data_IF_466151381104
#
_entry.id   IF_466151381104
#
_cell.length_a   1.000
_cell.length_b   1.000
_cell.length_c   1.000
_cell.angle_alpha   90.00
_cell.angle_beta   90.00
_cell.angle_gamma   90.00
#
_symmetry.space_group_name_H-M   'P 1'
#
loop_
_entity.id
_entity.type
_entity.pdbx_description
1 polymer ?
#
# COMPACT_ATOMS: atom_id res chain seq x y z
N UNK A 1 -2.56 23.67 -29.86
CA UNK A 1 -3.02 24.60 -28.27
C UNK A 1 -1.89 24.15 -27.47
N UNK A 2 -1.91 25.19 -26.39
CA UNK A 2 -1.25 25.04 -25.49
C UNK A 2 -1.80 24.92 -24.13
N UNK A 3 -1.51 24.53 -22.71
CA UNK A 3 -2.00 24.67 -21.68
C UNK A 3 -0.58 25.02 -20.84
N UNK A 4 -0.92 25.92 -19.92
CA UNK A 4 -0.69 26.52 -18.85
C UNK A 4 -0.96 26.25 -17.19
N UNK A 5 -0.36 25.78 -16.53
CA UNK A 5 -0.63 25.36 -15.31
C UNK A 5 0.26 24.95 -14.16
N UNK A 6 0.29 24.62 -13.26
CA UNK A 6 0.68 24.64 -11.91
C UNK A 6 0.67 22.87 -11.20
N UNK A 7 1.95 22.31 -11.04
CA UNK A 7 1.99 21.07 -10.62
C UNK A 7 1.29 21.21 -9.09
N UNK A 8 1.31 22.50 -8.38
CA UNK A 8 1.35 22.51 -7.16
C UNK A 8 -0.06 23.29 -6.51
N UNK A 9 -0.36 23.61 -5.41
CA UNK A 9 -1.36 24.20 -5.25
C UNK A 9 -1.09 25.98 -5.84
N UNK A 10 -1.62 26.66 -6.32
CA UNK A 10 -1.40 28.05 -6.68
C UNK A 10 -1.95 29.06 -5.63
N UNK A 11 -1.38 29.75 -5.58
CA UNK A 11 -1.72 30.66 -4.38
C UNK A 11 -3.19 31.46 -4.55
N UNK A 12 -3.97 31.94 -3.25
CA UNK A 12 -5.06 32.69 -3.34
C UNK A 12 -5.48 33.81 -4.36
N UNK A 13 -3.97 34.83 -4.38
CA UNK A 13 -3.94 35.61 -4.88
C UNK A 13 -3.88 35.58 -6.35
N UNK A 14 -4.23 34.34 -7.19
CA UNK A 14 -4.07 34.05 -8.77
C UNK A 14 -3.11 34.47 -9.57
N UNK A 15 -3.43 34.35 -10.56
CA UNK A 15 -2.49 34.85 -11.84
C UNK A 15 -2.18 36.83 -11.96
N UNK A 16 -0.55 36.62 -12.28
CA UNK A 16 -0.58 38.22 -12.79
C UNK A 16 -0.95 38.55 -13.60
N UNK A 17 -2.32 38.74 -13.92
CA UNK A 17 -2.91 38.93 -15.01
C UNK A 17 -2.78 40.56 -15.37
N UNK A 18 -2.34 41.63 -14.77
CA UNK A 18 -1.67 42.82 -15.60
C UNK A 18 -0.06 42.78 -15.95
N UNK A 19 0.37 42.23 -15.28
CA UNK A 19 2.01 41.92 -15.69
C UNK A 19 1.79 41.15 -17.42
N UNK A 20 0.87 39.57 -17.59
CA UNK A 20 1.08 39.41 -19.12
C UNK A 20 -0.01 39.81 -20.03
N UNK A 21 -1.07 40.46 -20.08
CA UNK A 21 -1.84 40.89 -20.30
C UNK A 21 -1.11 42.51 -20.73
N UNK A 22 -0.39 42.85 -19.93
CA UNK A 22 0.42 44.39 -20.86
C UNK A 22 1.31 43.71 -21.72
N UNK A 23 2.16 42.04 -21.80
CA UNK A 23 3.02 41.94 -22.82
C UNK A 23 1.91 41.75 -23.89
N UNK A 24 0.81 40.67 -23.90
CA UNK A 24 -0.41 40.81 -24.82
C UNK A 24 -0.79 41.96 -25.40
N UNK A 25 -0.84 42.87 -25.16
CA UNK A 25 -1.28 43.99 -25.61
C UNK A 25 -0.28 44.67 -26.26
N UNK A 26 1.23 44.83 -25.65
CA UNK A 26 1.77 45.29 -26.27
C UNK A 26 2.75 44.84 -27.69
N UNK A 27 2.61 42.79 -27.69
CA UNK A 27 2.43 42.25 -28.81
C UNK A 27 1.28 41.47 -28.91
N UNK A 28 0.03 42.00 -29.93
CA UNK A 28 -1.01 41.14 -29.85
C UNK A 28 -1.04 39.92 -30.65
N UNK A 29 0.39 39.80 -31.81
CA UNK A 29 0.38 38.60 -32.55
C UNK A 29 1.30 37.60 -31.93
N UNK A 30 1.16 37.84 -30.87
CA UNK A 30 2.26 36.56 -29.79
C UNK A 30 1.18 35.10 -30.30
N UNK A 31 2.03 34.04 -30.73
CA UNK A 31 1.76 32.76 -30.72
C UNK A 31 1.02 32.34 -29.28
N UNK A 32 0.21 31.17 -29.22
CA UNK A 32 -0.23 30.86 -28.44
C UNK A 32 0.64 30.15 -27.28
N UNK A 33 1.93 29.60 -28.34
CA UNK A 33 3.18 29.12 -27.23
C UNK A 33 4.10 30.46 -26.76
N UNK A 34 4.29 31.47 -27.69
CA UNK A 34 4.86 32.85 -26.76
C UNK A 34 4.21 33.42 -25.53
N UNK A 35 2.51 33.23 -25.70
CA UNK A 35 2.00 34.04 -24.87
C UNK A 35 1.69 33.05 -23.43
N UNK A 36 1.68 31.71 -23.64
CA UNK A 36 1.92 30.76 -22.48
C UNK A 36 3.87 30.42 -21.75
N UNK A 37 4.75 30.94 -22.88
CA UNK A 37 5.61 31.45 -21.96
C UNK A 37 5.82 32.74 -21.08
N UNK A 38 5.44 33.95 -21.46
CA UNK A 38 5.22 35.04 -20.97
C UNK A 38 4.24 34.74 -19.78
N UNK A 39 3.12 33.95 -19.70
CA UNK A 39 2.52 33.57 -18.68
C UNK A 39 3.23 33.21 -17.73
N UNK A 40 4.08 31.86 -17.70
CA UNK A 40 4.94 31.13 -16.56
C UNK A 40 5.89 32.03 -16.50
N UNK A 41 6.68 32.78 -16.68
CA UNK A 41 8.00 33.44 -16.89
C UNK A 41 7.12 34.71 -15.97
N UNK A 42 6.12 35.26 -15.78
CA UNK A 42 5.30 36.67 -15.37
C UNK A 42 5.14 35.55 -13.69
N UNK A 43 4.50 34.55 -13.79
CA UNK A 43 3.73 34.32 -12.91
C UNK A 43 5.04 33.91 -12.06
N UNK A 44 6.30 33.35 -12.19
CA UNK A 44 7.34 32.63 -11.16
C UNK A 44 8.37 34.19 -11.07
N UNK A 45 8.15 35.30 -11.85
CA UNK A 45 9.16 36.29 -11.27
C UNK A 45 8.10 37.14 -9.88
N UNK A 46 6.87 37.04 -10.39
CA UNK A 46 5.65 37.80 -9.27
C UNK A 46 5.83 37.29 -8.32
N UNK A 47 6.03 35.89 -7.68
CA UNK A 47 5.94 35.39 -6.95
C UNK A 47 7.35 34.66 -6.19
N UNK A 48 8.69 34.92 -7.16
CA UNK A 48 9.84 35.00 -6.73
C UNK A 48 10.21 36.11 -5.79
N UNK A 49 9.33 37.30 -5.96
CA UNK A 49 9.68 38.57 -5.69
C UNK A 49 8.71 38.85 -4.03
N UNK A 50 8.10 37.93 -4.13
CA UNK A 50 7.55 37.83 -2.54
C UNK A 50 7.89 36.99 -1.67
N UNK A 51 9.33 36.32 -1.98
CA UNK A 51 9.58 34.84 -1.22
C UNK A 51 8.45 33.73 -1.44
N UNK A 52 7.68 33.66 -2.33
CA UNK A 52 6.65 32.10 -2.22
C UNK A 52 6.94 31.39 -3.58
N UNK A 53 6.90 30.15 -2.61
CA UNK A 53 7.39 29.26 -3.63
C UNK A 53 6.29 28.73 -4.28
N UNK A 54 6.61 28.64 -5.75
CA UNK A 54 5.43 27.80 -6.74
C UNK A 54 5.91 27.46 -8.21
N UNK A 55 5.26 26.91 -9.02
CA UNK A 55 5.47 25.76 -10.22
C UNK A 55 4.51 26.45 -11.04
N UNK A 56 5.38 26.65 -11.83
CA UNK A 56 3.76 26.37 -13.33
C UNK A 56 4.90 26.53 -14.83
N UNK A 57 3.73 25.63 -15.71
CA UNK A 57 4.56 25.08 -16.63
C UNK A 57 3.30 25.82 -17.70
N UNK A 58 4.59 25.45 -19.37
CA UNK A 58 3.54 25.40 -20.55
C UNK A 58 4.24 24.74 -21.18
N UNK A 59 2.82 23.48 -21.93
CA UNK A 59 2.70 22.40 -22.34
C UNK A 59 2.26 22.46 -24.33
N UNK A 60 3.20 22.28 -25.42
CA UNK A 60 2.36 21.68 -26.73
C UNK A 60 1.85 20.81 -26.37
N UNK A 61 -0.07 21.03 -26.43
CA UNK A 61 -0.84 19.65 -26.59
C UNK A 61 -0.64 18.90 -27.79
N UNK A 62 -0.22 19.42 -28.87
CA UNK A 62 0.29 18.84 -30.26
C UNK A 62 1.14 17.98 -30.04
N UNK A 63 1.95 17.67 -28.21
CA UNK A 63 3.16 16.78 -28.09
C UNK A 63 2.55 15.82 -27.30
N UNK A 64 1.52 15.75 -26.81
CA UNK A 64 1.23 15.20 -25.70
C UNK A 64 0.56 13.60 -26.66
N UNK A 65 0.10 13.27 -27.48
CA UNK A 65 -0.12 12.30 -27.96
C UNK A 65 1.25 11.22 -28.01
N UNK A 66 2.55 11.88 -28.45
CA UNK A 66 3.33 11.14 -28.31
C UNK A 66 4.58 10.96 -27.44
N UNK A 67 4.06 12.02 -26.11
CA UNK A 67 4.74 11.61 -24.29
C UNK A 67 3.56 10.91 -24.04
N UNK A 68 1.65 10.39 -24.71
CA UNK A 68 1.35 9.65 -23.68
C UNK A 68 1.62 8.23 -24.27
N UNK A 69 2.04 7.52 -25.49
CA UNK A 69 2.65 6.69 -26.18
C UNK A 69 4.35 6.51 -25.81
N UNK A 70 4.77 7.14 -25.42
CA UNK A 70 5.69 6.89 -24.69
C UNK A 70 5.72 6.20 -22.91
N UNK A 71 5.23 6.87 -21.79
CA UNK A 71 4.41 6.10 -21.17
C UNK A 71 3.76 5.13 -21.05
N UNK A 72 3.40 4.81 -22.08
CA UNK A 72 2.37 3.46 -22.36
C UNK A 72 3.40 2.62 -22.72
N UNK A 73 4.35 3.29 -23.60
CA UNK A 73 5.38 2.13 -23.56
C UNK A 73 6.27 1.69 -22.50
N UNK A 74 6.42 2.36 -21.50
CA UNK A 74 6.96 2.38 -20.53
C UNK A 74 6.48 1.19 -19.59
N UNK A 75 4.83 1.69 -19.34
CA UNK A 75 3.61 1.26 -18.45
C UNK A 75 3.78 -0.74 -18.77
N UNK A 76 3.74 -0.69 -20.17
CA UNK A 76 4.18 -2.37 -21.06
C UNK A 76 5.62 -2.75 -20.67
N UNK A 77 6.51 -2.34 -20.69
CA UNK A 77 7.84 -2.94 -20.54
C UNK A 77 7.96 -2.93 -19.14
N UNK A 78 7.58 -2.26 -18.33
CA UNK A 78 7.45 -2.08 -16.74
C UNK A 78 6.77 -3.49 -16.20
N UNK A 79 5.15 -3.95 -16.85
CA UNK A 79 4.68 -4.87 -16.60
C UNK A 79 5.23 -6.15 -16.88
N UNK A 80 6.06 -6.24 -17.74
CA UNK A 80 6.56 -7.44 -18.17
C UNK A 80 8.01 -7.67 -17.51
N UNK A 81 8.19 -6.53 -16.81
CA UNK A 81 9.69 -6.78 -16.27
C UNK A 81 9.43 -6.22 -14.88
N UNK A 82 8.84 -7.32 -13.64
CA UNK A 82 8.61 -7.83 -11.96
C UNK A 82 10.18 -6.90 -11.95
N UNK A 83 10.70 -7.86 -11.75
CA UNK A 83 12.39 -7.55 -11.03
C UNK A 83 12.98 -5.95 -11.27
N UNK A 84 11.96 -5.04 -12.00
CA UNK A 84 12.41 -4.06 -11.92
C UNK A 84 11.70 -3.05 -11.41
N UNK A 85 10.22 -3.69 -10.24
CA UNK A 85 9.42 -2.77 -10.04
C UNK A 85 10.36 -2.08 -8.68
N UNK A 86 11.47 -2.70 -8.10
CA UNK A 86 12.26 -2.09 -6.97
C UNK A 86 12.89 -0.56 -7.46
N UNK A 87 12.98 -0.41 -8.70
CA UNK A 87 13.92 0.66 -9.28
C UNK A 87 13.09 1.39 -9.34
N UNK A 88 11.69 1.29 -9.63
CA UNK A 88 10.87 1.94 -9.86
C UNK A 88 10.33 3.16 -8.91
N UNK A 89 9.60 1.63 -7.80
CA UNK A 89 9.28 2.79 -6.43
C UNK A 89 9.94 2.98 -5.72
N UNK A 90 11.52 2.95 -6.05
CA UNK A 90 12.64 4.10 -5.38
C UNK A 90 12.80 4.98 -6.36
N UNK A 91 12.21 5.52 -7.46
CA UNK A 91 12.17 6.39 -8.17
C UNK A 91 11.20 7.08 -7.94
N UNK A 92 9.99 6.72 -8.19
CA UNK A 92 8.80 7.39 -7.07
C UNK A 92 8.83 7.94 -5.76
N UNK A 93 9.37 7.27 -4.86
CA UNK A 93 9.87 7.72 -3.51
C UNK A 93 10.60 8.61 -3.16
N UNK A 94 11.60 9.08 -4.03
CA UNK A 94 12.67 10.12 -4.40
C UNK A 94 11.69 11.12 -5.52
N UNK A 95 11.10 11.28 -6.03
CA UNK A 95 10.55 11.99 -7.09
C UNK A 95 9.64 12.81 -6.34
N UNK A 96 9.97 14.64 -7.18
CA UNK A 96 9.05 15.66 -6.54
C UNK A 96 7.67 15.30 -6.38
N UNK A 97 6.82 15.69 -5.23
CA UNK A 97 5.59 15.86 -5.04
C UNK A 97 5.45 17.03 -4.22
N UNK A 98 3.74 17.36 -4.79
CA UNK A 98 3.17 18.52 -4.40
C UNK A 98 2.07 18.84 -3.29
N UNK A 99 0.90 19.71 -3.40
CA UNK A 99 -0.03 19.73 -2.97
C UNK A 99 -0.62 17.65 -2.54
N UNK A 100 -0.41 16.99 -3.28
CA UNK A 100 -1.09 15.44 -3.41
C UNK A 100 0.48 14.79 -3.53
N UNK A 101 0.84 13.77 -2.33
CA UNK A 101 1.89 12.63 -2.92
C UNK A 101 1.04 11.79 -3.51
N UNK A 102 0.39 11.44 -4.28
CA UNK A 102 -0.09 10.68 -5.21
C UNK A 102 0.11 11.27 -6.43
N UNK A 103 0.46 12.04 -6.85
CA UNK A 103 1.11 13.19 -8.04
C UNK A 103 3.00 12.65 -8.04
N UNK A 104 3.26 12.75 -9.12
CA UNK A 104 5.09 12.35 -8.52
C UNK A 104 5.20 13.39 -10.20
N UNK A 105 6.35 14.23 -10.35
CA UNK A 105 7.43 14.59 -10.97
C UNK A 105 7.18 13.46 -12.41
N UNK A 106 7.34 13.66 -13.34
CA UNK A 106 7.06 12.40 -14.41
C UNK A 106 8.63 12.87 -14.84
N UNK A 107 9.36 13.53 -15.08
CA UNK A 107 10.82 13.77 -15.66
C UNK A 107 11.32 13.32 -14.34
N UNK A 108 11.55 13.40 -13.31
CA UNK A 108 11.89 13.12 -12.04
C UNK A 108 12.13 11.44 -11.89
N UNK A 109 10.88 10.99 -11.95
CA UNK A 109 11.09 9.19 -12.32
C UNK A 109 11.56 9.14 -13.55
N UNK A 110 11.75 9.20 -14.42
CA UNK A 110 11.57 9.02 -15.79
C UNK A 110 13.19 8.89 -15.65
N UNK A 111 14.11 10.17 -15.47
CA UNK A 111 15.11 10.98 -15.72
C UNK A 111 16.20 9.91 -14.32
N UNK A 112 15.38 9.59 -13.38
CA UNK A 112 16.33 8.39 -12.32
C UNK A 112 16.54 7.06 -13.02
N UNK A 113 15.46 6.82 -14.12
CA UNK A 113 15.47 5.28 -14.67
C UNK A 113 16.16 5.24 -15.73
N UNK A 114 17.01 5.95 -15.92
CA UNK A 114 17.75 6.16 -17.24
C UNK A 114 18.78 5.39 -17.52
N UNK A 115 19.37 4.82 -16.22
CA UNK A 115 20.46 3.69 -16.25
C UNK A 115 20.07 2.10 -15.54
N UNK A 116 18.59 1.90 -15.83
CA UNK A 116 18.29 0.79 -15.54
C UNK A 116 17.94 -0.14 -16.52
N UNK A 117 17.55 -1.35 -16.01
CA UNK A 117 16.63 -2.25 -16.87
C UNK A 117 16.21 -1.86 -18.18
N UNK A 118 14.61 -0.73 -17.70
CA UNK A 118 13.59 0.15 -18.54
C UNK A 118 14.39 1.40 -19.30
N UNK A 119 15.86 1.19 -19.30
CA UNK A 119 16.51 2.88 -19.56
C UNK A 119 15.92 3.57 -20.91
N UNK A 120 15.71 2.60 -21.82
CA UNK A 120 15.24 2.73 -23.30
C UNK A 120 14.06 3.51 -23.57
N UNK A 121 12.80 2.82 -22.58
CA UNK A 121 11.51 3.24 -21.93
C UNK A 121 11.71 4.49 -21.57
N UNK A 122 12.34 4.48 -20.25
CA UNK A 122 12.24 5.95 -19.22
C UNK A 122 13.17 7.17 -19.88
N UNK A 123 14.04 6.97 -20.90
CA UNK A 123 14.90 8.10 -21.72
C UNK A 123 13.52 8.42 -23.10
N UNK A 124 12.57 7.47 -23.48
CA UNK A 124 11.68 7.97 -24.62
C UNK A 124 10.82 8.85 -23.75
N UNK A 125 10.30 8.34 -22.52
CA UNK A 125 9.68 9.29 -21.89
C UNK A 125 10.26 10.76 -21.90
N UNK A 126 11.23 10.88 -21.26
CA UNK A 126 11.92 12.08 -20.78
C UNK A 126 12.42 13.34 -22.12
N UNK A 127 12.65 12.44 -23.29
CA UNK A 127 12.32 13.02 -24.66
C UNK A 127 11.38 13.18 -25.47
N UNK A 128 10.32 12.74 -25.49
CA UNK A 128 8.90 13.06 -25.46
C UNK A 128 8.34 14.28 -24.29
N UNK A 129 8.63 13.85 -23.02
CA UNK A 129 8.13 15.31 -21.83
C UNK A 129 8.91 16.55 -22.79
N UNK A 130 9.96 16.44 -22.92
CA UNK A 130 11.06 17.44 -23.37
C UNK A 130 10.31 18.52 -24.67
N UNK A 131 10.10 17.58 -25.90
CA UNK A 131 9.44 17.74 -26.86
C UNK A 131 8.04 18.71 -26.70
N UNK A 132 7.36 18.24 -25.30
CA UNK A 132 6.17 18.73 -25.32
C UNK A 132 6.41 19.71 -23.90
N UNK A 133 7.11 19.97 -23.34
CA UNK A 133 7.70 21.15 -22.77
C UNK A 133 8.09 22.68 -23.29
N UNK A 134 7.16 23.49 -23.30
CA UNK A 134 7.48 25.06 -23.60
C UNK A 134 8.08 25.78 -22.95
N UNK A 135 7.83 25.64 -21.14
CA UNK A 135 8.25 26.56 -20.46
C UNK A 135 8.15 26.05 -19.24
N UNK A 136 9.03 25.85 -18.15
CA UNK A 136 8.71 25.73 -16.38
C UNK A 136 9.39 26.87 -15.65
N UNK A 137 8.79 26.97 -14.83
CA UNK A 137 9.22 27.71 -13.85
C UNK A 137 8.50 26.78 -12.47
N UNK A 138 9.96 26.76 -11.68
CA UNK A 138 9.76 26.10 -10.28
C UNK A 138 10.49 26.69 -8.97
N UNK A 139 9.82 27.29 -8.35
CA UNK A 139 11.24 27.57 -7.08
C UNK A 139 11.89 26.60 -6.52
N UNK A 140 13.36 26.91 -6.49
CA UNK A 140 14.37 25.55 -5.96
C UNK A 140 13.76 24.89 -5.04
N UNK A 141 12.99 25.04 -3.94
CA UNK A 141 12.69 24.51 -3.02
C UNK A 141 11.50 23.05 -3.58
N UNK A 142 10.78 23.36 -4.36
CA UNK A 142 9.78 22.75 -4.99
C UNK A 142 10.49 21.32 -5.87
N UNK A 143 11.36 22.18 -6.57
CA UNK A 143 12.13 21.09 -7.17
C UNK A 143 11.79 20.57 -8.69
N UNK A 144 10.31 21.31 -9.17
CA UNK A 144 9.50 20.84 -10.32
C UNK A 144 9.69 20.83 -11.45
N UNK A 145 9.83 19.96 -12.34
CA UNK A 145 9.93 20.09 -13.81
C UNK A 145 8.84 20.29 -15.22
N UNK A 146 7.65 20.30 -14.46
CA UNK A 146 6.49 21.03 -15.17
C UNK A 146 5.52 19.76 -14.99
N UNK A 147 5.41 18.54 -14.78
CA UNK A 147 4.14 17.46 -15.49
C UNK A 147 4.53 16.53 -14.22
N UNK A 148 3.24 16.48 -13.57
CA UNK A 148 3.17 15.51 -12.82
C UNK A 148 2.27 14.24 -12.94
N UNK A 149 2.11 13.21 -13.11
CA UNK A 149 1.92 11.63 -13.37
C UNK A 149 1.22 10.81 -11.63
N UNK A 150 0.01 10.63 -12.11
CA UNK A 150 -0.71 10.28 -10.79
C UNK A 150 0.28 8.28 -10.69
N UNK A 151 0.77 8.52 -9.61
CA UNK A 151 1.83 7.23 -9.09
C UNK A 151 1.12 7.03 -7.95
N UNK A 152 -0.09 6.75 -6.90
CA UNK A 152 0.30 6.58 -5.30
C UNK A 152 1.32 5.73 -4.80
N UNK A 153 1.21 5.77 -3.32
CA UNK A 153 1.67 4.98 -2.37
C UNK A 153 0.90 4.11 -1.93
N UNK A 154 0.59 2.85 -2.47
CA UNK A 154 -0.66 2.21 -1.84
C UNK A 154 -1.96 2.10 -2.96
N UNK A 155 -2.83 1.68 -2.84
CA UNK A 155 -4.53 1.42 -3.29
C UNK A 155 -4.29 2.67 -4.61
N UNK A 156 -5.03 2.00 -5.63
CA UNK A 156 -4.81 2.96 -7.08
C UNK A 156 -6.34 3.05 -6.76
N UNK A 157 -6.63 4.43 -6.54
CA UNK A 157 -8.15 5.32 -6.66
C UNK A 157 -8.77 3.90 -7.43
N UNK A 158 -10.25 3.82 -7.78
CA UNK A 158 -10.97 3.90 -8.09
C UNK A 158 -11.67 4.72 -9.29
N UNK A 159 -11.41 5.75 -9.17
CA UNK A 159 -11.68 7.14 -9.92
C UNK A 159 -10.74 7.16 -10.72
N UNK A 160 -9.39 6.58 -10.78
CA UNK A 160 -8.33 6.49 -11.49
C UNK A 160 -8.43 5.56 -12.47
N UNK A 161 -9.41 5.22 -13.45
CA UNK A 161 -9.71 4.45 -14.34
C UNK A 161 -10.13 4.14 -15.63
N UNK A 162 -9.79 3.33 -16.75
CA UNK A 162 -10.24 3.58 -17.89
C UNK A 162 -11.76 4.47 -18.01
N UNK A 163 -12.63 3.80 -16.85
CA UNK A 163 -13.89 4.25 -17.83
C UNK A 163 -14.26 6.14 -16.92
N UNK A 164 -13.41 6.51 -16.41
CA UNK A 164 -13.61 7.75 -16.45
C UNK A 164 -12.24 8.76 -16.43
N UNK A 165 -10.92 8.11 -16.91
CA UNK A 165 -9.48 8.95 -17.24
C UNK A 165 -9.21 8.53 -18.83
N UNK A 166 -9.75 9.43 -19.72
CA UNK A 166 -8.79 8.85 -20.65
C UNK A 166 -7.29 8.44 -21.07
N UNK A 167 -6.98 9.07 -20.39
CA UNK A 167 -4.96 8.75 -20.14
C UNK A 167 -5.18 7.26 -19.73
N UNK A 168 -5.88 6.86 -18.66
CA UNK A 168 -6.16 5.44 -17.98
C UNK A 168 -6.28 4.39 -19.59
N UNK A 169 -7.37 4.83 -19.99
CA UNK A 169 -7.91 4.32 -21.31
C UNK A 169 -6.83 3.76 -22.18
N UNK A 170 -6.24 4.81 -22.85
CA UNK A 170 -5.42 5.07 -24.05
C UNK A 170 -4.17 4.53 -23.10
N UNK A 171 -3.71 4.75 -22.21
CA UNK A 171 -2.45 3.64 -21.87
C UNK A 171 -2.49 2.75 -20.88
N UNK A 172 -1.52 1.77 -20.81
CA UNK A 172 -1.62 0.37 -19.73
C UNK A 172 -0.91 1.21 -18.10
N UNK A 173 -1.12 2.30 -17.84
CA UNK A 173 -0.44 2.69 -16.98
C UNK A 173 -1.18 2.85 -15.72
N UNK A 174 -2.95 2.71 -15.81
CA UNK A 174 -3.12 2.09 -14.34
C UNK A 174 -3.22 0.69 -14.06
N UNK A 175 -3.28 -0.05 -15.06
CA UNK A 175 -2.86 -1.79 -15.12
C UNK A 175 -1.27 -1.68 -14.35
N UNK A 176 -0.64 -1.31 -15.06
CA UNK A 176 0.78 -1.18 -14.36
C UNK A 176 0.77 -0.78 -12.75
N UNK A 177 0.33 0.72 -12.43
CA UNK A 177 0.67 1.00 -10.97
C UNK A 177 -0.38 0.17 -9.77
N UNK A 178 -1.12 -0.76 -10.58
CA UNK A 178 -2.31 -1.61 -9.89
C UNK A 178 -1.32 -2.97 -10.02
N UNK A 179 -0.85 -3.11 -10.68
CA UNK A 179 0.22 -4.28 -10.54
C UNK A 179 1.54 -4.23 -9.52
N UNK A 180 2.11 -2.70 -9.28
CA UNK A 180 3.12 -2.61 -8.62
C UNK A 180 2.11 -2.92 -7.16
N UNK A 181 1.14 -2.72 -6.91
CA UNK A 181 0.78 -3.24 -5.37
C UNK A 181 0.70 -4.74 -5.35
N UNK A 182 1.06 -4.96 -3.92
CA UNK A 182 1.21 -6.27 -3.85
C UNK A 182 -0.19 -7.41 -3.92
N UNK A 183 -0.44 -8.11 -4.21
CA UNK A 183 -1.33 -8.76 -4.37
C UNK A 183 -1.77 -9.38 -3.22
N UNK A 184 -3.48 -9.00 -2.74
CA UNK A 184 -3.50 -9.51 -1.24
C UNK A 184 -3.51 -10.59 -1.00
N UNK A 185 -3.05 -11.40 0.25
CA UNK A 185 -3.01 -13.13 0.21
C UNK A 185 -4.43 -13.76 -0.18
N UNK A 186 -3.96 -14.95 -0.16
CA UNK A 186 -5.35 -15.71 -0.22
C UNK A 186 -6.45 -15.87 0.55
N UNK A 187 -5.46 -15.24 1.96
CA UNK A 187 -6.38 -15.43 3.19
C UNK A 187 -6.57 -14.16 4.03
N UNK A 188 -6.50 -13.30 3.29
CA UNK A 188 -6.16 -11.42 3.51
C UNK A 188 -8.46 -11.77 3.90
N UNK A 189 -9.10 -11.93 3.18
CA UNK A 189 -10.59 -12.05 3.42
C UNK A 189 -10.92 -13.01 4.37
N UNK A 190 -11.94 -12.35 5.60
CA UNK A 190 -12.18 -13.56 6.68
C UNK A 190 -12.90 -14.71 6.55
N UNK A 191 -13.58 -14.07 5.14
CA UNK A 191 -14.58 -15.11 4.68
C UNK A 191 -13.79 -16.31 4.10
N UNK A 192 -12.55 -16.34 3.81
CA UNK A 192 -11.33 -17.30 3.38
C UNK A 192 -10.23 -17.62 4.30
N UNK A 193 -10.43 -17.74 4.98
CA UNK A 193 -9.38 -18.10 6.30
C UNK A 193 -8.43 -19.24 6.14
N UNK A 194 -7.39 -19.27 5.87
CA UNK A 194 -6.19 -20.46 5.81
C UNK A 194 -6.90 -21.64 6.84
N UNK A 195 -7.25 -22.51 6.46
CA UNK A 195 -7.67 -24.13 7.63
C UNK A 195 -6.59 -24.54 7.87
N UNK A 196 -6.14 -24.66 9.39
CA UNK A 196 -5.58 -25.53 10.25
C UNK A 196 -6.10 -26.16 10.36
N UNK A 197 -5.27 -27.64 9.84
CA UNK A 197 -5.57 -28.94 9.68
C UNK A 197 -5.21 -30.34 10.90
N UNK A 198 -4.00 -29.84 11.16
CA UNK A 198 -3.23 -30.34 12.57
C UNK A 198 -3.69 -29.94 13.76
N UNK A 199 -3.22 -30.65 14.61
CA UNK A 199 -3.01 -30.09 16.36
C UNK A 199 -2.09 -29.44 16.12
N UNK A 200 -1.04 -29.20 16.20
CA UNK A 200 0.24 -28.61 16.04
C UNK A 200 0.53 -28.69 14.71
N UNK A 201 1.89 -27.92 14.79
CA UNK A 201 2.39 -27.45 12.94
C UNK A 201 2.82 -25.67 12.92
N UNK A 202 3.50 -25.17 12.38
CA UNK A 202 3.80 -23.77 11.43
C UNK A 202 3.18 -23.57 10.13
N UNK A 203 2.90 -22.85 9.40
CA UNK A 203 2.72 -22.46 8.48
C UNK A 203 3.28 -20.61 8.06
N UNK A 204 3.52 -20.44 6.86
CA UNK A 204 4.17 -19.32 6.64
C UNK A 204 2.94 -18.26 5.47
N UNK A 205 3.18 -17.23 5.98
CA UNK A 205 2.35 -16.16 5.70
C UNK A 205 2.94 -14.69 4.65
N UNK A 206 2.70 -13.64 4.39
CA UNK A 206 3.14 -12.49 3.77
C UNK A 206 2.12 -11.46 3.84
N UNK A 207 1.90 -10.72 4.80
CA UNK A 207 0.85 -10.11 5.12
C UNK A 207 1.02 -8.43 4.09
N UNK A 208 1.80 -8.17 3.05
CA UNK A 208 1.96 -7.40 2.32
C UNK A 208 0.92 -7.14 1.11
N UNK A 209 0.36 -6.20 0.83
CA UNK A 209 -1.25 -6.32 0.26
C UNK A 209 -2.19 -7.09 0.54
N UNK A 210 -2.27 -7.29 2.12
CA UNK A 210 -3.56 -7.69 3.20
C UNK A 210 -4.71 -5.88 3.23
N UNK A 211 -5.47 -6.46 3.69
CA UNK A 211 -6.22 -5.27 3.76
C UNK A 211 -7.53 -5.47 5.00
N UNK A 212 -7.51 -3.94 5.54
CA UNK A 212 -8.60 -4.36 6.62
C UNK A 212 -9.91 -4.25 6.46
N UNK A 213 -10.87 -5.77 6.45
CA UNK A 213 -12.33 -5.39 6.28
C UNK A 213 -13.20 -4.30 7.47
N UNK A 214 -14.04 -3.84 6.42
CA UNK A 214 -15.40 -3.18 7.06
C UNK A 214 -16.12 -3.95 8.27
N UNK A 215 -15.53 -3.25 9.27
CA UNK A 215 -16.21 -3.91 10.41
C UNK A 215 -14.90 -4.94 11.42
N UNK A 216 -13.99 -5.42 10.86
CA UNK A 216 -12.86 -5.98 11.59
C UNK A 216 -12.79 -5.67 13.50
N UNK A 217 -12.57 -6.52 14.06
CA UNK A 217 -12.21 -6.18 15.45
C UNK A 217 -11.13 -5.14 15.77
N UNK A 218 -10.42 -4.51 16.42
CA UNK A 218 -9.33 -4.59 17.08
C UNK A 218 -8.59 -5.51 17.01
N UNK A 219 -7.05 -5.72 17.28
CA UNK A 219 -6.59 -6.71 17.84
C UNK A 219 -5.61 -6.37 18.55
N UNK A 220 -5.74 -6.51 20.41
CA UNK A 220 -5.01 -5.94 21.07
C UNK A 220 -4.99 -4.67 21.48
N UNK A 221 -5.74 -3.92 20.67
CA UNK A 221 -6.14 -2.74 21.09
C UNK A 221 -5.88 -2.13 19.69
N UNK A 222 -4.64 -2.62 18.67
CA UNK A 222 -4.37 -1.94 17.31
C UNK A 222 -5.71 -2.20 16.56
N UNK A 223 -5.82 -0.94 15.85
CA UNK A 223 -6.89 -0.84 14.47
C UNK A 223 -6.21 -1.65 13.26
N UNK A 224 -6.57 -2.48 12.82
CA UNK A 224 -6.68 -3.14 11.69
C UNK A 224 -6.14 -2.57 10.82
N UNK A 225 -5.37 -3.32 9.74
CA UNK A 225 -4.60 -2.43 8.56
C UNK A 225 -4.22 -3.61 7.50
N UNK A 226 -3.86 -5.10 7.81
CA UNK A 226 -3.12 -6.13 6.80
C UNK A 226 -3.36 -6.82 7.69
N UNK A 227 -4.80 -7.59 7.94
CA UNK A 227 -4.69 -8.42 8.55
C UNK A 227 -4.81 -10.02 7.95
N UNK A 228 -3.83 -10.87 8.50
CA UNK A 228 -4.37 -12.45 7.42
C UNK A 228 -5.04 -13.31 8.78
N UNK A 229 -5.80 -14.38 7.71
CA UNK A 229 -7.01 -15.17 8.34
C UNK A 229 -6.46 -16.53 8.81
N UNK A 230 -6.66 -17.41 9.69
CA UNK A 230 -7.08 -18.70 9.91
C UNK A 230 -7.58 -19.11 10.29
N UNK A 231 -8.07 -20.45 10.45
CA UNK A 231 -9.28 -20.97 11.27
C UNK A 231 -8.73 -22.20 11.40
N UNK A 232 -9.37 -22.28 13.20
CA UNK A 232 -9.25 -23.81 13.17
C UNK A 232 -10.16 -24.35 14.27
N UNK A 233 -10.24 -25.99 14.02
CA UNK A 233 -11.54 -26.04 14.81
C UNK A 233 -10.93 -28.14 15.18
N UNK A 234 -10.55 -27.33 16.66
CA UNK A 234 -9.98 -28.60 17.25
C UNK A 234 -10.79 -29.77 17.57
N UNK A 235 -9.86 -30.93 17.04
CA UNK A 235 -10.26 -32.31 16.92
C UNK A 235 -10.55 -33.04 18.48
N UNK A 236 -10.52 -32.26 19.56
CA UNK A 236 -10.69 -32.80 20.56
C UNK A 236 -10.82 -31.65 21.74
N UNK A 237 -11.28 -31.79 22.39
CA UNK A 237 -11.28 -30.65 24.11
C UNK A 237 -10.20 -30.65 24.88
N UNK A 238 -9.35 -29.98 24.61
CA UNK A 238 -8.19 -29.43 25.01
C UNK A 238 -7.41 -28.77 26.49
N UNK A 239 -6.26 -28.91 27.49
CA UNK A 239 -6.10 -27.75 28.07
C UNK A 239 -5.89 -26.47 27.70
N UNK A 240 -5.47 -26.31 26.51
CA UNK A 240 -4.70 -25.07 26.08
C UNK A 240 -4.75 -25.20 24.98
N UNK A 241 -4.95 -24.37 23.85
CA UNK A 241 -4.31 -23.99 22.59
C UNK A 241 -3.61 -22.63 22.39
N UNK A 242 -2.29 -23.00 21.95
CA UNK A 242 -1.15 -22.15 22.12
C UNK A 242 -0.81 -21.44 20.33
N UNK A 243 -0.56 -20.22 20.36
CA UNK A 243 -0.48 -20.13 18.59
C UNK A 243 0.92 -18.53 19.32
N UNK A 244 1.55 -18.69 18.77
CA UNK A 244 2.87 -17.29 18.69
C UNK A 244 3.16 -17.20 17.06
N UNK A 245 3.44 -16.11 16.61
CA UNK A 245 4.22 -15.84 15.21
C UNK A 245 5.39 -15.81 15.29
N UNK A 246 6.52 -16.23 16.57
CA UNK A 246 7.47 -16.18 16.49
C UNK A 246 8.43 -17.00 15.34
N UNK A 247 9.23 -16.18 14.41
CA UNK A 247 9.85 -16.31 13.56
C UNK A 247 9.43 -15.51 12.36
N UNK A 248 8.59 -14.34 12.23
CA UNK A 248 8.28 -13.26 11.68
C UNK A 248 9.11 -12.02 11.65
N UNK A 249 9.44 -11.36 10.82
CA UNK A 249 10.23 -10.49 10.45
C UNK A 249 10.14 -8.58 10.91
N UNK A 250 8.79 -8.60 11.08
CA UNK A 250 8.22 -7.61 11.52
C UNK A 250 7.13 -7.52 13.68
N UNK A 251 6.96 -6.28 13.36
CA UNK A 251 6.25 -6.41 14.65
C UNK A 251 4.63 -6.79 14.74
N UNK A 252 3.91 -7.73 15.37
CA UNK A 252 3.26 -8.81 15.19
C UNK A 252 1.82 -8.19 16.01
N UNK A 253 0.84 -8.06 15.84
CA UNK A 253 -0.77 -8.43 16.65
C UNK A 253 -1.00 -9.84 16.22
N UNK A 254 -1.38 -10.43 17.12
CA UNK A 254 -1.96 -11.69 17.20
C UNK A 254 -3.28 -11.83 18.07
N UNK A 255 -4.66 -12.49 17.43
CA UNK A 255 -5.99 -12.42 17.62
C UNK A 255 -6.33 -13.38 17.56
N UNK A 256 -7.20 -14.27 18.74
CA UNK A 256 -8.08 -14.94 18.63
C UNK A 256 -9.72 -14.72 18.78
N UNK A 257 -10.73 -15.48 17.84
CA UNK A 257 -12.04 -14.69 18.38
C UNK A 257 -12.95 -16.36 17.76
N UNK A 258 -14.29 -16.32 18.49
CA UNK A 258 -15.14 -17.17 17.79
C UNK A 258 -16.35 -16.04 17.33
N UNK A 259 -17.25 -16.71 16.01
CA UNK A 259 -18.15 -16.44 15.55
C UNK A 259 -17.36 -16.33 14.22
N UNK A 260 -19.15 -16.26 13.08
CA UNK A 260 -18.82 -16.54 12.00
C UNK A 260 -18.96 -15.30 10.59
N UNK A 261 -18.82 -13.99 11.56
CA UNK A 261 -19.47 -12.43 10.87
C UNK A 261 -18.26 -11.77 11.49
N UNK A 262 -16.94 -10.65 10.72
CA UNK A 262 -16.19 -10.24 10.90
C UNK A 262 -16.36 -8.61 11.68
N UNK A 263 -17.65 -8.31 11.66
CA UNK A 263 -18.45 -7.14 12.75
C UNK A 263 -18.59 -7.50 13.72
N UNK A 264 -19.09 -8.43 14.11
CA UNK A 264 -19.76 -9.54 15.06
C UNK A 264 -18.58 -10.39 15.81
N UNK A 265 -17.41 -10.77 15.48
CA UNK A 265 -16.26 -11.56 16.08
C UNK A 265 -16.62 -11.18 17.99
N UNK A 266 -16.71 -12.38 18.36
CA UNK A 266 -16.16 -12.09 20.11
C UNK A 266 -14.66 -12.54 19.87
N UNK A 267 -13.80 -11.93 20.36
CA UNK A 267 -12.74 -11.86 20.57
C UNK A 267 -12.42 -12.88 22.19
N UNK A 268 -11.55 -13.74 22.08
CA UNK A 268 -11.64 -15.01 23.42
C UNK A 268 -10.07 -14.06 24.07
N UNK A 269 -8.94 -14.21 23.15
CA UNK A 269 -7.64 -13.97 23.94
C UNK A 269 -6.81 -12.69 22.74
N UNK A 270 -5.66 -11.65 22.80
CA UNK A 270 -5.09 -10.78 21.92
C UNK A 270 -4.04 -10.61 22.74
N UNK A 271 -2.84 -10.36 21.80
CA UNK A 271 -1.74 -9.91 22.29
C UNK A 271 -0.79 -9.29 21.36
N UNK A 272 -0.27 -8.13 21.47
CA UNK A 272 1.18 -7.91 20.73
C UNK A 272 2.45 -8.25 20.76
N UNK A 273 2.78 -7.95 21.96
CA UNK A 273 3.91 -8.51 22.56
C UNK A 273 4.44 -10.13 23.14
N UNK A 274 5.15 -10.77 22.62
CA UNK A 274 5.66 -11.51 23.39
C UNK A 274 6.76 -11.29 24.63
N UNK A 275 6.96 -11.82 25.89
CA UNK A 275 7.76 -11.53 27.15
C UNK A 275 8.87 -11.80 26.51
N UNK A 276 9.73 -11.00 27.30
CA UNK A 276 11.33 -10.04 27.17
C UNK A 276 11.27 -9.37 25.81
N UNK A 277 10.66 -8.34 25.36
CA UNK A 277 10.91 -7.61 24.82
C UNK A 277 10.94 -8.49 22.98
N UNK A 278 10.02 -9.49 22.61
CA UNK A 278 10.03 -9.80 21.31
C UNK A 278 8.86 -9.06 20.97
N UNK A 279 8.84 -8.36 19.91
CA UNK A 279 7.94 -8.13 18.85
C UNK A 279 6.74 -9.20 18.07
N UNK A 280 7.16 -10.09 18.39
CA UNK A 280 6.04 -11.28 17.78
C UNK A 280 5.49 -11.85 19.01
N UNK A 281 3.98 -11.90 18.61
CA UNK A 281 3.42 -12.25 19.56
C UNK A 281 2.66 -13.67 19.99
N UNK A 282 2.09 -13.74 21.15
CA UNK A 282 1.72 -15.10 21.58
C UNK A 282 0.35 -14.83 22.46
N UNK A 283 -0.19 -15.62 21.99
CA UNK A 283 -1.62 -16.19 22.56
C UNK A 283 -1.84 -17.67 23.17
N UNK A 284 -2.74 -17.80 23.98
CA UNK A 284 -2.94 -19.23 24.74
C UNK A 284 -4.91 -18.94 24.81
N UNK A 285 -5.64 -19.96 24.36
CA UNK A 285 -6.61 -20.20 24.75
C UNK A 285 -7.04 -21.31 25.49
N UNK A 286 -7.52 -21.29 26.92
CA UNK A 286 -7.58 -21.90 27.58
C UNK A 286 -8.77 -23.32 27.54
N UNK A 287 -9.31 -24.48 27.62
CA UNK A 287 -10.33 -25.18 27.61
C UNK A 287 -10.91 -25.00 26.51
N UNK A 288 -9.96 -25.07 25.31
CA UNK A 288 -10.85 -24.98 23.91
C UNK A 288 -11.41 -26.35 23.88
N UNK A 289 -12.96 -26.14 23.24
CA UNK A 289 -13.72 -26.99 22.97
C UNK A 289 -13.71 -27.64 21.51
N UNK A 290 -13.73 -28.93 21.39
CA UNK A 290 -13.75 -30.13 20.03
C UNK A 290 -15.28 -29.32 19.48
N UNK A 291 -14.86 -28.80 18.07
CA UNK A 291 -15.63 -28.75 17.23
C UNK A 291 -16.16 -27.61 16.77
N UNK A 292 -15.48 -26.76 17.74
CA UNK A 292 -15.76 -25.24 18.22
C UNK A 292 -14.80 -24.55 16.91
N UNK A 293 -14.70 -23.71 16.08
CA UNK A 293 -14.04 -23.02 15.23
C UNK A 293 -13.47 -21.86 15.57
N UNK A 294 -12.34 -21.57 15.80
CA UNK A 294 -11.83 -20.61 16.25
C UNK A 294 -11.11 -19.43 14.91
N UNK A 295 -11.27 -18.13 15.02
CA UNK A 295 -10.74 -17.31 13.67
C UNK A 295 -9.51 -17.34 14.55
N UNK A 296 -8.37 -16.86 13.66
CA UNK A 296 -7.68 -16.64 14.00
C UNK A 296 -6.82 -15.42 13.53
N UNK A 297 -6.60 -14.26 13.82
CA UNK A 297 -5.82 -13.30 12.81
C UNK A 297 -4.17 -12.44 13.29
N UNK A 298 -4.10 -12.37 12.25
CA UNK A 298 -2.50 -11.84 12.16
C UNK A 298 -2.67 -10.36 11.68
N UNK A 299 -1.98 -8.96 12.02
CA UNK A 299 -1.86 -7.53 11.48
C UNK A 299 -0.40 -7.61 12.01
N UNK A 300 0.29 -6.27 11.67
CA UNK A 300 1.20 -5.68 12.54
C UNK A 300 0.86 -4.64 13.52
N UNK A 301 1.59 -4.63 14.13
CA UNK A 301 1.53 -2.81 14.91
C UNK A 301 1.73 -1.88 14.42
N UNK A 302 1.01 -0.53 14.75
CA UNK A 302 1.20 0.96 13.38
C UNK A 302 0.84 -0.08 12.04
N UNK A 303 0.66 -1.06 11.46
CA UNK A 303 0.32 -1.46 10.27
C UNK A 303 1.52 -2.01 9.07
N UNK A 304 2.31 -2.04 9.92
CA UNK A 304 3.63 -3.05 9.81
C UNK A 304 3.21 -4.37 8.60
N UNK A 305 4.17 -4.34 7.70
CA UNK A 305 3.94 -5.31 6.97
C UNK A 305 5.09 -6.41 7.08
N UNK A 306 5.11 -7.80 6.44
CA UNK A 306 6.56 -8.57 6.46
C UNK A 306 5.92 -9.97 6.30
N UNK A 307 6.79 -10.90 6.36
CA UNK A 307 6.57 -12.59 6.36
C UNK A 307 6.18 -12.69 8.13
N UNK A 308 5.12 -13.68 7.78
CA UNK A 308 4.23 -14.25 8.97
C UNK A 308 4.91 -15.70 9.55
N UNK A 309 5.49 -16.12 10.42
CA UNK A 309 5.77 -17.56 11.05
C UNK A 309 4.83 -18.15 11.51
N UNK A 310 3.44 -18.90 11.48
CA UNK A 310 2.60 -18.67 12.60
C UNK A 310 2.69 -20.29 13.43
N UNK A 311 3.11 -20.07 14.46
CA UNK A 311 2.83 -21.68 15.14
C UNK A 311 1.93 -22.29 15.58
N UNK A 312 1.61 -23.33 15.99
CA UNK A 312 0.36 -23.31 17.19
C UNK A 312 0.41 -24.74 17.42
N UNK A 313 0.12 -25.16 18.58
CA UNK A 313 0.18 -26.30 19.52
C UNK A 313 -1.51 -26.26 20.56
N UNK A 314 -1.70 -27.47 19.91
CA UNK A 314 -2.76 -27.77 20.87
C UNK A 314 -2.74 -29.02 21.80
N UNK A 315 -3.01 -28.80 23.30
CA UNK A 315 -2.52 -29.21 24.53
C UNK A 315 -3.45 -29.97 25.12
N UNK A 316 -3.33 -32.03 25.00
CA UNK A 316 -4.73 -32.74 25.72
C UNK A 316 -4.62 -32.48 26.79
N UNK A 317 -5.63 -32.65 27.61
CA UNK A 317 -5.88 -32.58 29.05
C UNK A 317 -5.36 -33.91 29.18
N UNK A 318 -4.74 -33.20 30.48
CA UNK A 318 -3.78 -34.48 31.59
C UNK A 318 -5.20 -35.41 31.48
N UNK A 319 -4.79 -36.68 31.32
CA UNK A 319 -5.39 -38.04 31.21
C UNK A 319 -5.80 -38.38 32.76
N UNK A 320 -6.95 -38.03 33.27
CA UNK A 320 -7.26 -38.48 34.21
C UNK A 320 -6.61 -40.09 34.53
N UNK A 321 -5.97 -39.77 35.90
CA UNK A 321 -5.93 -41.63 37.07
C UNK A 321 -6.96 -41.83 37.55
N UNK A 322 -7.13 -42.94 36.91
CA UNK A 322 -8.42 -43.26 36.88
C UNK A 322 -7.76 -44.54 38.28
N UNK A 323 -8.41 -43.81 39.27
CA UNK A 323 -8.28 -44.83 40.57
C UNK A 323 -8.97 -45.98 40.99
N UNK A 324 -8.45 -46.75 40.22
CA UNK A 324 -8.90 -48.27 40.30
C UNK A 324 -8.87 -48.69 41.94
N UNK A 325 -9.92 -48.58 42.83
CA UNK A 325 -10.48 -48.88 44.10
C UNK A 325 -10.75 -50.32 44.14
N UNK A 326 -9.55 -51.09 44.28
CA UNK A 326 -8.99 -52.47 44.40
C UNK A 326 -10.04 -52.94 45.90
N UNK A 327 -11.37 -52.82 45.66
CA UNK A 327 -12.52 -53.26 47.42
C UNK A 327 -12.27 -54.96 47.57
N UNK A 328 -11.20 -55.03 48.55
CA UNK A 328 -10.67 -56.49 49.07
C UNK A 328 -11.35 -57.11 49.93
N UNK A 329 -12.48 -57.71 49.87
CA UNK A 329 -12.90 -58.31 51.11
C UNK A 329 -12.79 -59.13 51.93
N UNK A 330 -12.06 -58.62 53.23
CA UNK A 330 -11.65 -59.84 53.99
C UNK A 330 -12.70 -60.73 54.76
N UNK A 331 -12.61 -61.90 54.20
CA UNK A 331 -13.32 -62.99 54.39
C UNK A 331 -12.60 -63.31 55.84
N UNK A 332 -13.49 -62.80 57.38
CA UNK A 332 -12.62 -63.63 58.31
C UNK A 332 -13.20 -64.82 58.28
N UNK A 333 -12.28 -65.74 58.45
CA UNK A 333 -12.46 -67.14 58.93
C UNK A 333 -13.09 -67.39 60.60
N UNK A 334 -13.77 -67.87 60.86
CA UNK A 334 -14.14 -68.47 62.69
C UNK A 334 -13.73 -70.01 62.91
N UNK A 335 -13.05 -70.20 63.79
CA UNK A 335 -13.20 -71.47 64.16
C UNK A 335 -11.69 -71.60 64.09
#
# INVERSE_FOLDING_TARGET
GVFVASEDLEPGDGWPYDLFLADLKANPLMTPAQLGACIVARYGKYYATRGEAVTQSCLDLTKLPALSSAVDAFAVAALDAPPAWNSIIAARATASWYSDKAFRDLEGIAGQLSSSSLSNEARAVSAAFHQALITNYSAAVLGGRGLTVYFPNGAVDSDYAAAHIQFARDTQWDEFIRALQPTPPANDSFTSPYALLTAYGSTAGNNEGATAEPGEPRIAGVTPRHSLWWSFTPPWSASEFEIDTQGSDFDTVLGVFTGTTVSTLRQIVANDDERNGLLTSRVVVTNPAAGITYQIAVDGYGGDTGSIALNWNLVPEPACAVAVVLLTVRRRARR
#
